data_IF_169658220757
#
_entry.id   IF_169658220757
#
_cell.length_a   1.000
_cell.length_b   1.000
_cell.length_c   1.000
_cell.angle_alpha   90.00
_cell.angle_beta   90.00
_cell.angle_gamma   90.00
#
_symmetry.space_group_name_H-M   'P 1'
#
loop_
_entity.id
_entity.type
_entity.pdbx_description
1 polymer ?
#
# COMPACT_ATOMS: atom_id res chain seq x y z
N UNK A 1 -1.77 -9.30 -3.40
CA UNK A 1 -2.05 -8.25 -2.25
C UNK A 1 -1.44 -6.98 -3.15
N UNK A 2 -1.70 -5.81 -2.28
CA UNK A 2 -1.16 -4.90 -2.41
C UNK A 2 -0.61 -4.21 -1.37
N UNK A 3 0.40 -2.44 -1.13
CA UNK A 3 0.50 -2.07 -0.16
C UNK A 3 -0.62 -0.83 0.51
N UNK A 4 -0.76 -0.99 1.30
CA UNK A 4 -2.01 0.27 1.68
C UNK A 4 -0.93 1.02 2.37
N UNK A 5 -0.91 2.49 1.64
CA UNK A 5 -0.46 3.77 2.41
C UNK A 5 -1.86 4.28 2.94
N UNK A 6 -1.76 5.28 3.72
CA UNK A 6 -2.81 5.77 4.92
C UNK A 6 -2.65 7.73 4.78
N UNK A 7 -3.14 8.02 4.06
CA UNK A 7 -3.08 9.45 4.12
C UNK A 7 -4.36 9.93 5.39
N UNK A 8 -4.17 11.24 5.83
CA UNK A 8 -5.17 12.11 6.71
C UNK A 8 -5.33 13.60 5.36
N UNK A 9 -5.92 14.28 6.00
CA UNK A 9 -5.81 15.72 5.10
C UNK A 9 -7.20 16.50 5.86
N UNK A 10 -7.02 17.39 6.09
CA UNK A 10 -7.56 18.36 6.24
C UNK A 10 -8.42 18.81 5.04
N UNK A 11 -9.76 18.86 4.81
CA UNK A 11 -10.32 19.94 3.44
C UNK A 11 -11.09 20.74 3.77
N UNK A 12 -10.76 22.25 3.31
CA UNK A 12 -11.62 23.48 3.89
C UNK A 12 -12.43 23.59 2.80
N UNK A 13 -13.05 22.54 2.00
CA UNK A 13 -13.90 22.47 0.97
C UNK A 13 -15.55 21.40 1.80
N UNK A 14 -16.79 22.17 1.66
CA UNK A 14 -17.61 21.48 2.48
C UNK A 14 -18.28 20.18 1.42
N UNK A 15 -16.81 19.39 0.85
CA UNK A 15 -17.32 17.95 0.37
C UNK A 15 -17.03 17.24 1.67
N UNK A 16 -18.32 16.78 2.20
CA UNK A 16 -19.64 16.10 3.22
C UNK A 16 -18.68 15.43 3.80
N UNK A 17 -17.14 15.53 5.08
CA UNK A 17 -16.77 14.76 6.03
C UNK A 17 -18.12 14.36 6.38
N UNK A 18 -18.30 12.49 5.95
CA UNK A 18 -19.76 12.59 6.44
C UNK A 18 -19.83 11.82 8.60
N UNK A 19 -18.50 12.30 8.83
CA UNK A 19 -18.39 12.66 10.38
C UNK A 19 -17.83 13.60 11.09
N UNK A 20 -17.48 14.55 10.95
CA UNK A 20 -17.47 15.74 11.38
C UNK A 20 -17.66 17.15 10.41
N UNK A 21 -19.11 17.93 11.01
CA UNK A 21 -18.99 18.69 9.95
C UNK A 21 -18.64 20.27 10.69
N UNK A 22 -17.73 20.25 11.56
CA UNK A 22 -17.15 21.21 12.11
C UNK A 22 -15.53 21.32 12.05
N UNK A 23 -14.88 20.11 11.54
CA UNK A 23 -13.41 19.69 11.36
C UNK A 23 -13.41 18.54 10.01
N UNK A 24 -14.23 18.98 8.76
CA UNK A 24 -13.76 17.92 8.12
C UNK A 24 -12.51 17.30 7.80
N UNK A 25 -12.40 16.23 8.75
CA UNK A 25 -11.23 14.90 8.12
C UNK A 25 -11.42 14.56 6.55
N UNK A 26 -11.17 13.87 6.06
CA UNK A 26 -10.55 13.20 5.13
C UNK A 26 -9.49 12.32 4.86
N UNK A 27 -10.10 10.91 4.97
CA UNK A 27 -8.73 9.87 5.19
C UNK A 27 -8.78 9.53 3.02
N UNK A 28 -7.49 9.38 2.92
CA UNK A 28 -6.97 9.10 1.70
C UNK A 28 -6.46 7.69 1.50
N UNK A 29 -6.99 6.16 1.13
CA UNK A 29 -6.33 5.22 0.92
C UNK A 29 -5.98 5.29 -0.28
N UNK A 30 -4.77 5.12 -0.02
CA UNK A 30 -3.65 4.68 -1.67
C UNK A 30 -3.04 3.19 -1.51
N UNK A 31 -3.22 2.30 -2.49
CA UNK A 31 -3.07 1.03 -2.79
C UNK A 31 -1.92 1.30 -3.98
N UNK A 32 -1.09 0.87 -3.50
CA UNK A 32 0.26 0.42 -4.42
C UNK A 32 -0.06 -1.32 -4.56
N UNK A 33 -0.39 -0.95 -6.46
CA UNK A 33 -0.07 -2.53 -6.79
C UNK A 33 1.24 -2.63 -7.68
N UNK A 34 1.99 -3.46 -7.67
CA UNK A 34 2.78 -3.77 -8.63
C UNK A 34 2.18 -4.65 -9.64
N UNK A 35 2.50 -4.18 -11.09
CA UNK A 35 1.61 -4.91 -11.76
C UNK A 35 2.52 -5.83 -12.87
N UNK A 36 4.14 -5.50 -12.65
CA UNK A 36 4.29 -5.67 -13.78
C UNK A 36 4.83 -7.47 -13.41
N UNK A 37 4.66 -8.24 -14.19
CA UNK A 37 4.75 -9.43 -14.13
C UNK A 37 6.26 -9.93 -13.75
N UNK A 38 6.13 -10.71 -12.55
CA UNK A 38 7.37 -10.90 -11.60
C UNK A 38 7.93 -12.46 -12.59
N UNK A 39 9.29 -12.60 -12.98
CA UNK A 39 9.64 -13.74 -13.08
C UNK A 39 9.46 -15.13 -12.23
N UNK A 40 8.77 -15.03 -10.81
CA UNK A 40 8.29 -16.60 -10.89
C UNK A 40 6.69 -16.54 -11.15
N UNK A 41 6.94 -17.42 -11.69
CA UNK A 41 4.96 -18.08 -11.65
C UNK A 41 4.26 -19.01 -10.57
N UNK A 42 3.27 -18.38 -9.80
CA UNK A 42 3.09 -19.07 -8.93
C UNK A 42 2.42 -20.23 -9.54
N UNK A 43 1.89 -20.93 -8.20
CA UNK A 43 1.46 -22.51 -8.86
C UNK A 43 -0.47 -22.89 -7.92
N UNK A 44 -1.20 -23.56 -8.66
CA UNK A 44 -1.86 -24.18 -8.29
C UNK A 44 -2.36 -25.66 -8.12
N UNK A 45 -2.51 -26.26 -7.08
CA UNK A 45 -2.30 -27.84 -7.17
C UNK A 45 -3.59 -28.34 -6.26
N UNK A 46 -3.94 -29.67 -6.57
CA UNK A 46 -5.15 -30.04 -5.92
C UNK A 46 -4.51 -30.66 -4.41
N UNK A 47 -4.62 -30.02 -3.51
CA UNK A 47 -4.60 -30.50 -1.89
C UNK A 47 -4.79 -31.91 -1.89
N UNK A 48 -5.98 -32.51 -2.07
CA UNK A 48 -6.49 -33.85 -1.90
C UNK A 48 -6.69 -34.60 -3.15
N UNK A 49 -7.76 -35.44 -2.77
CA UNK A 49 -8.22 -36.49 -3.72
C UNK A 49 -10.06 -35.83 -3.92
N UNK A 50 -10.14 -35.28 -2.63
CA UNK A 50 -11.54 -34.51 -2.51
C UNK A 50 -11.85 -33.61 -3.76
N UNK A 51 -12.56 -33.32 -4.97
CA UNK A 51 -12.44 -32.29 -5.75
C UNK A 51 -13.57 -31.19 -4.54
N UNK A 52 -13.94 -31.90 -3.37
CA UNK A 52 -14.84 -30.37 -2.99
C UNK A 52 -13.86 -29.89 -1.87
N UNK A 53 -12.67 -30.33 -1.47
CA UNK A 53 -11.37 -30.05 -0.78
C UNK A 53 -10.93 -28.31 -1.49
N UNK A 54 -10.56 -27.09 -0.97
CA UNK A 54 -9.85 -26.20 -1.78
C UNK A 54 -8.86 -26.54 -1.99
N UNK A 55 -8.29 -26.21 -3.08
CA UNK A 55 -6.91 -26.54 -3.49
C UNK A 55 -5.88 -25.87 -3.30
N UNK A 56 -4.30 -26.19 -2.96
CA UNK A 56 -3.26 -25.25 -2.23
C UNK A 56 -3.05 -24.33 -3.98
N UNK A 57 -2.74 -22.85 -3.07
CA UNK A 57 -2.33 -22.01 -3.78
C UNK A 57 -1.19 -21.16 -3.61
N UNK A 58 -0.33 -21.22 -3.76
CA UNK A 58 1.00 -20.77 -4.08
C UNK A 58 0.92 -19.68 -5.02
N UNK A 59 0.95 -18.19 -4.65
CA UNK A 59 1.02 -17.24 -5.73
C UNK A 59 3.07 -16.68 -5.67
N UNK A 60 3.46 -16.92 -5.00
CA UNK A 60 4.87 -16.70 -4.90
C UNK A 60 5.20 -15.00 -4.94
N UNK A 61 4.26 -14.47 -3.99
CA UNK A 61 4.51 -13.02 -4.70
C UNK A 61 5.50 -12.45 -3.50
N UNK A 62 5.84 -11.60 -4.05
CA UNK A 62 6.95 -10.90 -3.38
C UNK A 62 8.30 -11.83 -3.00
N UNK A 63 8.67 -13.06 -3.93
CA UNK A 63 10.12 -13.58 -3.35
C UNK A 63 10.93 -12.90 -4.69
N UNK A 64 10.38 -12.16 -6.02
CA UNK A 64 12.00 -11.11 -6.21
C UNK A 64 11.86 -10.10 -5.43
N UNK A 65 13.34 -9.87 -5.25
CA UNK A 65 13.42 -8.80 -4.17
C UNK A 65 13.77 -7.88 -5.36
N UNK A 66 13.10 -7.84 -6.98
CA UNK A 66 13.15 -6.73 -7.65
C UNK A 66 11.06 -6.34 -6.78
N UNK A 67 10.85 -7.17 -6.61
CA UNK A 67 8.81 -6.23 -6.12
C UNK A 67 8.54 -6.03 -5.23
N UNK A 68 9.69 -6.21 -4.41
CA UNK A 68 9.50 -5.56 -3.12
C UNK A 68 10.71 -4.06 -2.96
N UNK A 69 11.65 -4.06 -3.64
CA UNK A 69 12.45 -2.69 -4.68
C UNK A 69 10.98 -1.95 -5.08
N UNK A 70 10.10 -2.49 -6.23
CA UNK A 70 9.44 -1.48 -6.66
C UNK A 70 8.21 -1.11 -5.61
N UNK A 71 7.86 -1.98 -5.15
CA UNK A 71 6.87 -1.29 -3.55
C UNK A 71 7.65 -0.85 -3.19
N UNK A 72 8.45 -0.53 -2.52
CA UNK A 72 9.44 0.76 -2.09
C UNK A 72 9.63 2.11 -2.82
N UNK A 73 9.71 1.94 -4.34
CA UNK A 73 9.97 2.85 -4.88
C UNK A 73 8.25 3.82 -4.98
N UNK A 74 7.52 2.69 -4.95
CA UNK A 74 6.39 3.35 -5.12
C UNK A 74 5.27 3.94 -3.31
N UNK A 75 6.35 3.83 -2.03
CA UNK A 75 5.88 4.11 -1.17
C UNK A 75 6.51 5.95 -1.40
N UNK A 76 8.10 5.76 -1.71
CA UNK A 76 8.81 7.26 -2.27
C UNK A 76 7.84 7.87 -2.91
N UNK A 77 7.85 7.68 -4.09
CA UNK A 77 6.51 8.09 -5.42
C UNK A 77 5.17 9.13 -5.17
N UNK A 78 4.83 8.58 -3.72
CA UNK A 78 3.65 8.87 -3.36
C UNK A 78 3.58 9.78 -2.20
N UNK A 79 4.61 9.74 -1.17
CA UNK A 79 5.15 10.23 -0.75
C UNK A 79 5.33 11.87 -1.05
N UNK A 80 6.50 11.95 -2.12
CA UNK A 80 6.55 13.09 -3.02
C UNK A 80 5.57 13.65 -3.68
N UNK A 81 4.68 13.07 -4.15
CA UNK A 81 3.48 12.97 -4.40
C UNK A 81 2.79 14.41 -3.79
N UNK A 82 2.81 14.03 -2.19
CA UNK A 82 2.24 14.21 -0.94
C UNK A 82 2.74 15.62 -0.85
N UNK A 83 3.96 15.96 -1.28
CA UNK A 83 4.42 17.10 -0.69
C UNK A 83 4.38 18.62 -1.97
N UNK A 84 3.85 17.65 -2.85
CA UNK A 84 3.06 18.88 -4.04
C UNK A 84 2.63 20.42 -3.64
N UNK A 85 2.41 21.03 -4.29
CA UNK A 85 1.75 22.12 -3.44
C UNK A 85 0.48 22.18 -3.45
N UNK A 86 -0.31 21.27 -4.39
CA UNK A 86 -1.96 21.12 -4.62
C UNK A 86 -2.22 20.07 -3.07
N UNK A 87 -1.60 19.53 -3.08
CA UNK A 87 -1.20 18.09 -2.15
C UNK A 87 -1.25 18.97 -0.71
N UNK A 88 -0.12 20.01 -0.46
CA UNK A 88 -0.07 20.52 0.94
C UNK A 88 -1.37 21.19 1.49
N UNK A 89 -1.67 21.98 0.16
CA UNK A 89 -3.20 22.75 0.82
C UNK A 89 -3.74 22.25 1.77
N UNK A 90 -3.93 20.73 1.67
CA UNK A 90 -5.12 19.48 2.67
C UNK A 90 -4.01 19.47 3.83
N UNK A 91 -3.01 20.07 3.90
CA UNK A 91 -1.77 19.56 4.95
C UNK A 91 -1.88 18.14 5.36
N UNK A 92 -1.53 17.47 4.06
CA UNK A 92 -1.37 15.68 4.57
C UNK A 92 -0.66 15.30 4.97
N UNK A 93 -0.94 14.22 5.69
CA UNK A 93 -0.35 13.44 7.38
C UNK A 93 -0.47 12.02 6.91
N UNK A 94 0.87 11.54 6.80
CA UNK A 94 0.60 9.74 7.11
C UNK A 94 1.24 9.28 7.82
N UNK A 95 -0.07 7.96 7.82
CA UNK A 95 -0.67 7.43 9.22
C UNK A 95 0.03 6.07 9.00
N UNK A 96 -0.08 5.41 7.92
CA UNK A 96 0.50 4.50 7.99
C UNK A 96 1.86 3.82 5.88
N UNK A 97 2.83 3.86 5.89
CA UNK A 97 3.62 2.89 6.96
C UNK A 97 3.92 3.86 8.94
N UNK A 98 4.35 5.26 7.89
CA UNK A 98 3.94 6.50 8.99
C UNK A 98 5.51 7.28 8.78
N UNK A 99 6.02 8.41 8.99
CA UNK A 99 6.76 8.91 8.34
C UNK A 99 8.42 8.71 8.78
N UNK A 100 8.36 8.16 10.34
CA UNK A 100 9.29 6.94 10.85
C UNK A 100 10.64 6.76 10.19
N UNK A 101 9.73 5.82 9.36
CA UNK A 101 10.65 4.49 8.06
C UNK A 101 11.04 5.05 7.05
N UNK A 102 12.02 5.47 7.15
CA UNK A 102 12.84 6.04 6.41
C UNK A 102 13.50 5.24 4.89
N UNK A 103 13.83 5.96 4.12
CA UNK A 103 14.05 5.10 2.78
C UNK A 103 14.81 4.49 2.83
N UNK A 104 15.29 2.96 1.91
CA UNK A 104 15.87 1.78 2.12
C UNK A 104 15.77 0.45 2.13
N UNK A 105 16.38 -0.30 3.42
CA UNK A 105 16.56 -1.15 3.77
C UNK A 105 15.11 -1.24 4.82
N UNK A 106 14.93 -0.71 5.31
CA UNK A 106 13.95 -0.63 6.75
C UNK A 106 12.71 -0.99 6.39
N UNK A 107 12.36 -0.15 4.71
CA UNK A 107 10.92 -0.28 4.04
C UNK A 107 10.67 -1.52 3.26
N UNK A 108 12.12 -2.26 2.91
CA UNK A 108 12.01 -3.36 2.41
C UNK A 108 11.57 -4.49 3.66
N UNK A 109 12.29 -4.17 4.61
CA UNK A 109 12.13 -5.01 6.15
C UNK A 109 10.49 -5.15 6.56
N UNK A 110 9.96 -3.88 6.40
CA UNK A 110 8.66 -3.67 6.58
C UNK A 110 7.45 -4.68 5.65
N UNK A 111 8.12 -4.10 4.46
CA UNK A 111 7.13 -5.18 3.44
C UNK A 111 7.72 -6.85 3.68
N UNK A 112 8.33 -6.89 4.14
CA UNK A 112 8.94 -8.64 4.45
C UNK A 112 8.21 -9.21 6.20
N UNK A 113 8.34 -8.07 7.02
CA UNK A 113 7.23 -8.78 8.22
C UNK A 113 6.11 -8.39 8.16
N UNK A 114 5.77 -7.16 7.50
CA UNK A 114 4.12 -6.68 7.58
C UNK A 114 3.07 -7.78 6.74
N UNK A 115 3.76 -9.31 6.70
CA UNK A 115 3.10 -10.20 6.13
C UNK A 115 2.68 -10.85 7.14
#
# INVERSE_FOLDING_TARGET
MGLLLFFVSKCPMSVLSQTNPSNPIVYHTLLIKVIKATAHQGTVQLKSKDPTDPPSIDLKLYEADTDITRLALGIQLLRKTMESKIMQHYEPEEVLPGPSYLVGEVLEEIIKHGQ
#
